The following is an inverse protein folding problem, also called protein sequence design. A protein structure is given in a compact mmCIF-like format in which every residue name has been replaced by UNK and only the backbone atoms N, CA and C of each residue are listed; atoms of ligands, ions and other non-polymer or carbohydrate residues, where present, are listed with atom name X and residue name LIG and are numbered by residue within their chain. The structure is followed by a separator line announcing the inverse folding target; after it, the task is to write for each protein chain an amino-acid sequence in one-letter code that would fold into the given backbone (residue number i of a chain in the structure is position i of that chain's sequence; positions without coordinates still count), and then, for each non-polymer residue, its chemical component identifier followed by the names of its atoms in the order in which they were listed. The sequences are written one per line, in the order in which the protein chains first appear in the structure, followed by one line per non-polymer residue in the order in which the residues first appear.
data_IF_257264632438
#
_entry.id   IF_257264632438
#
_cell.length_a   1.000
_cell.length_b   1.000
_cell.length_c   1.000
_cell.angle_alpha   90.00
_cell.angle_beta   90.00
_cell.angle_gamma   90.00
#
_symmetry.space_group_name_H-M   'P 1'
#
loop_
_entity.id
_entity.type
_entity.pdbx_description
1 polymer ?
#
# COMPACT_ATOMS: atom_id res chain seq x y z
N UNK A 1 12.26 12.37 -13.78
CA UNK A 1 13.44 13.69 -13.41
C UNK A 1 14.04 13.41 -12.33
N UNK A 2 13.36 13.03 -11.13
CA UNK A 2 13.85 12.31 -10.09
C UNK A 2 14.64 11.22 -9.75
N UNK A 3 14.08 9.83 -10.38
CA UNK A 3 14.55 8.79 -10.80
C UNK A 3 15.97 8.78 -11.29
N UNK A 4 16.56 9.79 -12.78
CA UNK A 4 17.69 9.88 -12.99
C UNK A 4 18.97 10.36 -12.49
N UNK A 5 18.36 11.47 -11.44
CA UNK A 5 19.04 11.87 -10.46
C UNK A 5 19.61 10.93 -9.44
N UNK A 6 18.78 9.92 -8.92
CA UNK A 6 19.02 9.13 -7.87
C UNK A 6 19.81 8.22 -8.45
N UNK A 7 19.99 7.27 -9.63
CA UNK A 7 20.51 6.44 -10.17
C UNK A 7 21.96 7.36 -10.65
N UNK A 8 21.88 8.49 -10.74
CA UNK A 8 23.36 9.04 -10.98
C UNK A 8 24.00 9.52 -9.55
N UNK A 9 23.56 9.67 -8.46
CA UNK A 9 23.55 9.87 -7.57
C UNK A 9 24.20 9.65 -6.14
N UNK A 10 23.18 8.61 -5.99
CA UNK A 10 23.25 7.45 -5.27
C UNK A 10 22.13 6.00 -5.87
N UNK A 11 23.65 5.09 -6.46
CA UNK A 11 22.79 4.16 -7.16
C UNK A 11 22.87 2.92 -6.40
N UNK A 12 23.25 3.20 -5.43
CA UNK A 12 22.97 2.04 -4.33
C UNK A 12 21.40 1.86 -3.84
N UNK A 13 20.87 3.13 -3.42
CA UNK A 13 19.42 3.47 -3.20
C UNK A 13 18.31 2.58 -3.23
N UNK A 14 17.30 2.20 -3.63
CA UNK A 14 16.23 1.57 -3.96
C UNK A 14 15.31 2.71 -3.54
N UNK A 15 13.98 2.63 -3.91
CA UNK A 15 12.95 3.42 -3.79
C UNK A 15 11.98 2.31 -3.81
N UNK A 16 10.77 2.52 -2.87
CA UNK A 16 9.17 2.72 -2.90
C UNK A 16 8.26 3.33 -3.83
N UNK A 17 7.10 3.32 -4.34
CA UNK A 17 6.74 3.92 -5.22
C UNK A 17 5.04 3.12 -5.54
N UNK A 18 4.01 3.87 -5.08
CA UNK A 18 2.26 3.73 -5.61
C UNK A 18 1.96 3.69 -6.88
N UNK A 19 2.18 2.41 -7.55
CA UNK A 19 1.99 2.77 -8.47
C UNK A 19 1.40 1.96 -10.33
N UNK A 20 0.14 2.28 -10.53
CA UNK A 20 -0.49 1.36 -11.22
C UNK A 20 -0.39 1.77 -12.41
N UNK A 21 0.98 2.30 -12.69
CA UNK A 21 1.53 2.45 -14.59
C UNK A 21 2.63 1.54 -14.48
N UNK A 22 3.00 0.77 -14.22
CA UNK A 22 4.13 0.10 -14.37
C UNK A 22 5.00 0.65 -14.62
N UNK A 23 5.48 1.43 -14.22
CA UNK A 23 6.61 2.55 -14.47
C UNK A 23 7.91 1.55 -13.67
N UNK A 24 7.79 1.03 -12.84
CA UNK A 24 8.72 -0.27 -12.67
C UNK A 24 9.55 -0.36 -14.01
N UNK A 25 9.11 -1.40 -14.65
CA UNK A 25 9.43 -1.70 -16.16
C UNK A 25 10.36 -0.76 -16.94
N UNK A 26 10.48 0.57 -16.27
CA UNK A 26 11.83 1.29 -17.17
C UNK A 26 12.26 1.93 -15.97
N UNK A 27 12.85 1.67 -14.82
CA UNK A 27 13.52 1.94 -13.66
C UNK A 27 13.98 1.02 -13.02
N UNK A 28 14.92 0.39 -12.33
CA UNK A 28 15.94 -0.62 -11.89
C UNK A 28 15.52 -0.77 -10.59
N UNK A 29 15.49 1.06 -9.94
CA UNK A 29 15.90 1.27 -8.77
C UNK A 29 14.36 1.03 -8.40
N UNK A 30 13.35 1.08 -8.74
CA UNK A 30 12.30 0.75 -8.05
C UNK A 30 11.76 -0.83 -7.40
N UNK A 31 12.47 -1.10 -5.95
CA UNK A 31 12.37 -2.31 -4.99
C UNK A 31 11.40 -2.76 -4.72
N UNK A 32 10.40 -1.37 -4.04
CA UNK A 32 8.98 -2.11 -4.09
C UNK A 32 8.21 -1.44 -4.60
N UNK A 33 7.28 -2.07 -5.35
CA UNK A 33 6.13 -1.23 -6.22
C UNK A 33 4.98 -2.00 -5.65
N UNK A 34 4.02 -0.15 -4.90
CA UNK A 34 2.75 -0.90 -4.18
C UNK A 34 1.35 -0.40 -5.37
N UNK A 35 0.81 -1.76 -5.54
CA UNK A 35 -0.41 -1.43 -6.65
C UNK A 35 -1.51 -1.50 -6.32
N UNK A 36 -2.46 -0.76 -6.69
CA UNK A 36 -4.01 -0.38 -6.19
C UNK A 36 -4.82 -1.96 -6.09
N UNK A 37 -5.20 -2.39 -5.08
CA UNK A 37 -6.38 -3.71 -4.98
C UNK A 37 -7.45 -4.15 -6.20
N UNK A 38 -7.45 -2.82 -6.92
CA UNK A 38 -8.48 -2.49 -7.91
C UNK A 38 -7.53 -2.46 -9.11
N UNK A 39 -6.51 -2.36 -9.46
CA UNK A 39 -5.74 -2.99 -10.62
C UNK A 39 -4.18 -3.97 -10.39
N UNK A 40 -4.52 -4.72 -11.07
CA UNK A 40 -3.99 -6.05 -10.67
C UNK A 40 -2.73 -5.85 -11.05
N UNK A 41 -1.71 -6.82 -10.10
CA UNK A 41 -0.38 -6.31 -11.19
C UNK A 41 0.20 -7.62 -12.06
N UNK A 42 0.67 -8.12 -13.26
CA UNK A 42 0.71 -9.15 -13.84
C UNK A 42 1.48 -9.99 -12.73
N UNK A 43 1.16 -11.39 -12.62
CA UNK A 43 2.02 -12.69 -11.99
C UNK A 43 2.92 -12.77 -12.20
N UNK A 44 3.50 -12.78 -13.65
CA UNK A 44 5.34 -12.98 -13.73
C UNK A 44 5.60 -11.83 -13.71
N UNK A 45 4.85 -11.08 -13.60
CA UNK A 45 6.02 -9.24 -13.32
C UNK A 45 6.22 -9.45 -11.75
N UNK A 46 5.79 -9.76 -11.01
CA UNK A 46 5.60 -10.14 -9.32
C UNK A 46 6.75 -11.85 -9.23
N UNK A 47 6.87 -12.19 -10.27
CA UNK A 47 8.00 -14.02 -10.19
C UNK A 47 9.21 -12.88 -10.61
N UNK A 48 9.54 -12.62 -11.45
CA UNK A 48 10.33 -11.92 -12.06
C UNK A 48 11.40 -10.34 -11.11
N UNK A 49 10.25 -10.21 -10.76
CA UNK A 49 10.90 -9.39 -9.87
C UNK A 49 11.15 -9.83 -8.38
N UNK A 50 10.69 -10.25 -7.57
CA UNK A 50 11.08 -11.28 -6.67
C UNK A 50 12.22 -11.72 -7.06
N UNK A 51 12.26 -12.93 -8.21
CA UNK A 51 13.51 -13.49 -8.95
C UNK A 51 14.95 -12.38 -8.59
N UNK A 52 14.88 -11.00 -8.71
CA UNK A 52 16.02 -10.20 -8.90
C UNK A 52 15.72 -9.14 -6.99
N UNK A 53 15.06 -9.63 -5.71
CA UNK A 53 15.05 -9.23 -5.03
C UNK A 53 14.58 -8.07 -5.14
N UNK A 54 13.30 -7.78 -5.76
CA UNK A 54 12.36 -6.85 -5.31
C UNK A 54 11.09 -7.03 -4.86
N UNK A 55 10.50 -6.06 -4.28
CA UNK A 55 9.08 -6.60 -3.67
C UNK A 55 7.68 -5.74 -4.37
N UNK A 56 6.83 -6.77 -4.68
CA UNK A 56 5.52 -6.66 -4.92
C UNK A 56 4.75 -6.26 -3.88
N UNK A 57 3.91 -4.74 -3.83
CA UNK A 57 3.23 -4.53 -2.85
C UNK A 57 1.78 -4.58 -3.13
N UNK A 58 0.32 -4.49 -2.54
CA UNK A 58 -0.72 -4.00 -2.74
C UNK A 58 -1.21 -3.19 -1.55
N UNK A 59 -2.21 -2.22 -2.01
CA UNK A 59 -2.54 -1.35 -1.08
C UNK A 59 -4.08 -1.40 -1.27
N UNK A 60 -5.14 -1.02 -0.01
CA UNK A 60 -6.15 -0.38 0.06
C UNK A 60 -6.47 1.19 0.81
N UNK A 61 -7.31 2.32 0.08
CA UNK A 61 -7.23 3.51 1.00
C UNK A 61 -9.04 3.47 0.68
N UNK A 62 -9.15 4.62 0.40
CA UNK A 62 -10.32 5.42 -0.03
C UNK A 62 -11.26 4.35 -0.92
N UNK A 63 -10.82 3.28 -1.82
CA UNK A 63 -11.21 2.50 -2.59
C UNK A 63 -10.41 0.70 -2.60
N UNK A 64 -10.82 -0.05 -3.55
CA UNK A 64 -12.29 -0.67 -3.25
C UNK A 64 -13.01 -0.39 -1.69
N UNK A 65 -13.96 -0.04 -1.96
CA UNK A 65 -14.92 -0.46 -0.31
C UNK A 65 -14.98 -1.83 0.07
N UNK A 66 -14.97 -2.65 -0.58
CA UNK A 66 -14.36 -4.18 -0.38
C UNK A 66 -13.43 -4.68 -0.49
N UNK A 67 -12.41 -5.80 0.06
CA UNK A 67 -12.27 -5.79 1.31
C UNK A 67 -11.53 -4.59 1.72
N UNK A 68 -11.88 -3.90 2.85
CA UNK A 68 -11.35 -2.60 3.39
C UNK A 68 -11.12 -2.93 5.07
N UNK A 69 -10.35 -1.87 5.51
CA UNK A 69 -10.60 -1.87 6.99
C UNK A 69 -10.78 -0.31 7.73
N UNK A 70 -12.19 0.17 6.79
CA UNK A 70 -13.01 1.08 7.75
C UNK A 70 -13.56 0.74 8.95
N UNK A 71 -13.64 1.68 9.73
CA UNK A 71 -14.47 1.57 11.14
C UNK A 71 -16.11 1.29 11.19
N UNK A 72 -16.49 0.87 9.57
CA UNK A 72 -18.02 0.57 9.55
C UNK A 72 -17.42 -0.82 8.46
N UNK A 73 -15.97 -0.94 8.50
CA UNK A 73 -16.58 -2.60 7.67
C UNK A 73 -16.55 -3.91 8.51
N UNK A 74 -16.67 -5.11 7.87
CA UNK A 74 -16.71 -6.25 8.73
C UNK A 74 -15.60 -6.66 9.43
N UNK A 75 -15.33 -7.18 10.37
CA UNK A 75 -13.98 -7.42 10.97
C UNK A 75 -13.17 -8.61 10.22
N UNK A 76 -14.08 -9.56 9.57
CA UNK A 76 -13.66 -10.30 8.70
C UNK A 76 -12.92 -9.61 7.15
N UNK A 77 -12.87 -8.71 6.91
CA UNK A 77 -12.31 -8.24 5.75
C UNK A 77 -10.72 -7.77 6.03
N UNK A 78 -10.28 -7.48 7.34
CA UNK A 78 -9.30 -7.30 7.40
C UNK A 78 -8.41 -8.36 7.35
N UNK A 79 -8.93 -9.96 7.76
CA UNK A 79 -8.75 -10.89 7.20
C UNK A 79 -8.08 -11.85 5.79
N UNK A 80 -9.43 -10.81 4.84
CA UNK A 80 -9.79 -11.32 3.61
C UNK A 80 -8.68 -10.28 2.68
N UNK A 81 -8.12 -9.32 3.40
CA UNK A 81 -7.08 -8.67 2.69
C UNK A 81 -5.59 -9.25 2.80
N UNK A 82 -5.48 -10.20 3.99
CA UNK A 82 -4.29 -10.95 4.14
C UNK A 82 -4.59 -12.66 2.68
N UNK A 83 -5.94 -12.91 2.90
CA UNK A 83 -6.14 -13.92 1.43
C UNK A 83 -6.16 -13.71 0.41
N UNK A 84 -5.88 -11.97 0.06
CA UNK A 84 -6.26 -11.56 -0.98
C UNK A 84 -4.61 -11.56 -1.62
N UNK A 85 -3.85 -11.08 -0.47
CA UNK A 85 -2.42 -10.79 -0.86
C UNK A 85 -1.61 -12.16 -0.97
N UNK A 86 -2.07 -13.43 -0.53
CA UNK A 86 -1.56 -14.56 -0.58
C UNK A 86 -1.75 -15.25 -1.80
N UNK A 87 -3.41 -15.13 -2.22
CA UNK A 87 -3.77 -15.67 -3.50
C UNK A 87 -3.05 -14.98 -4.86
N UNK A 88 -3.20 -13.40 -4.44
CA UNK A 88 -2.52 -12.72 -5.99
C UNK A 88 -0.63 -13.31 -5.79
N UNK A 89 -0.47 -13.48 -4.85
CA UNK A 89 1.04 -13.80 -4.63
C UNK A 89 2.29 -12.68 -4.81
N UNK A 90 1.30 -11.41 -3.37
CA UNK A 90 1.73 -10.64 -3.26
C UNK A 90 2.49 -10.37 -2.18
N UNK A 91 4.05 -9.72 -2.59
CA UNK A 91 5.12 -9.90 -1.17
C UNK A 91 4.45 -8.88 0.08
N UNK A 92 3.39 -8.31 -0.11
CA UNK A 92 3.05 -7.37 1.63
C UNK A 92 1.74 -6.58 0.90
N UNK A 93 1.63 -5.71 1.77
CA UNK A 93 0.43 -5.49 2.10
C UNK A 93 0.59 -3.65 2.41
N UNK A 94 0.57 -2.71 1.91
CA UNK A 94 0.85 -1.62 2.39
C UNK A 94 -0.29 -0.09 2.64
N UNK A 95 -0.82 0.24 4.03
CA UNK A 95 -1.97 1.40 3.84
C UNK A 95 -1.12 2.66 3.86
N UNK A 96 -1.48 3.83 2.93
CA UNK A 96 -1.11 5.02 2.92
C UNK A 96 -0.87 6.30 4.42
N UNK A 97 -1.74 5.86 5.21
CA UNK A 97 -1.59 6.00 6.49
C UNK A 97 -1.86 4.84 7.83
N UNK A 98 -1.22 5.42 8.38
CA UNK A 98 -0.47 4.38 9.69
C UNK A 98 -1.35 4.97 10.95
N UNK A 99 -1.27 5.97 11.51
CA UNK A 99 -1.31 6.92 12.31
C UNK A 99 -1.95 8.26 12.01
N UNK A 100 -2.51 8.53 11.25
CA UNK A 100 -2.80 10.08 10.43
C UNK A 100 -4.54 10.30 11.26
N UNK A 101 -4.29 10.52 12.92
CA UNK A 101 -5.34 10.36 13.19
C UNK A 101 -5.90 12.00 13.24
N UNK A 102 -7.70 11.70 13.21
CA UNK A 102 -8.59 13.14 13.51
C UNK A 102 -8.36 13.77 15.31
N UNK A 103 -8.77 14.74 15.33
CA UNK A 103 -8.94 15.36 16.56
C UNK A 103 -8.95 14.57 17.32
N UNK A 104 -10.16 13.85 17.80
CA UNK A 104 -10.38 13.08 19.24
C UNK A 104 -10.71 11.54 18.04
N UNK A 105 -9.95 11.08 17.81
CA UNK A 105 -10.22 9.58 17.01
C UNK A 105 -10.69 8.60 18.13
N UNK A 106 -10.65 8.71 19.40
CA UNK A 106 -11.66 7.62 19.91
C UNK A 106 -12.86 8.12 19.95
N UNK A 107 -13.20 9.42 20.00
CA UNK A 107 -14.74 9.66 19.79
C UNK A 107 -15.39 10.25 18.00
N UNK A 108 -14.41 10.43 17.85
CA UNK A 108 -14.75 10.99 16.27
C UNK A 108 -13.70 10.26 14.90
N UNK A 109 -14.20 9.31 13.89
CA UNK A 109 -12.97 8.40 13.28
C UNK A 109 -13.13 9.31 12.05
N UNK A 110 -13.82 10.55 12.01
CA UNK A 110 -13.91 11.24 10.57
C UNK A 110 -12.91 12.28 10.59
N UNK A 111 -12.05 11.99 9.13
CA UNK A 111 -11.20 12.74 9.17
C UNK A 111 -11.01 13.82 7.82
N UNK A 112 -11.75 14.56 7.71
CA UNK A 112 -11.94 15.55 6.26
C UNK A 112 -13.28 14.68 5.94
N UNK A 113 -12.79 14.33 4.01
CA UNK A 113 -13.47 14.06 3.52
C UNK A 113 -13.45 12.18 2.71
N UNK A 114 -12.61 12.01 3.81
CA UNK A 114 -11.86 10.06 3.95
C UNK A 114 -12.98 9.73 4.24
N UNK A 115 -12.72 8.31 4.10
CA UNK A 115 -14.06 7.50 4.79
C UNK A 115 -13.57 6.83 6.56
N UNK A 116 -14.71 7.00 7.60
CA UNK A 116 -14.17 6.77 8.65
C UNK A 116 -12.95 5.74 8.74
N UNK A 117 -11.92 5.81 9.60
CA UNK A 117 -10.84 5.09 9.69
C UNK A 117 -9.78 4.24 8.48
N UNK A 118 -10.20 5.43 7.28
CA UNK A 118 -8.98 5.36 6.17
C UNK A 118 -7.72 5.83 6.26
N UNK A 119 -7.36 6.88 7.40
CA UNK A 119 -6.30 7.42 8.08
C UNK A 119 -5.82 6.77 8.90
N UNK A 120 -5.77 5.53 9.20
CA UNK A 120 -4.99 5.06 10.62
C UNK A 120 -5.40 3.49 11.02
N UNK A 121 -4.68 3.00 11.33
CA UNK A 121 -5.08 1.56 11.60
C UNK A 121 -4.93 1.42 13.15
N UNK A 122 -4.19 2.02 13.86
CA UNK A 122 -3.95 2.10 15.34
C UNK A 122 -4.70 3.26 15.73
N UNK A 123 -5.23 3.30 17.12
CA UNK A 123 -5.40 4.29 18.26
C UNK A 123 -4.34 4.26 18.87
N UNK A 124 -4.70 6.09 19.12
CA UNK A 124 -3.06 6.68 20.64
C UNK A 124 -3.89 6.01 21.51
N UNK A 125 -2.85 5.83 22.59
CA UNK A 125 -2.53 5.44 23.15
C UNK A 125 -2.97 6.94 24.25
N UNK A 126 -4.69 6.84 25.26
CA UNK A 126 -4.74 7.95 26.38
C UNK A 126 -3.80 7.68 27.65
N UNK A 127 -3.43 8.49 27.95
CA UNK A 127 -2.42 8.94 29.10
C UNK A 127 -3.37 9.38 29.80
#
# INVERSE_FOLDING_TARGET
MAVKVLEKCAPEMGFAIADNHKSYKKYNMMRDVCVSQGQKADHDDIVARRANGFNTTFYVCCGPFYPNTFTFSHPYEAELLGWYGLACDYDGMLRWAYNSWPENPQYDSRFGNWSSGDTYLVYPYLR
#
